data_IF_944816775615
#
_entry.id   IF_944816775615
#
_cell.length_a   1.000
_cell.length_b   1.000
_cell.length_c   1.000
_cell.angle_alpha   90.00
_cell.angle_beta   90.00
_cell.angle_gamma   90.00
#
_symmetry.space_group_name_H-M   'P 1'
#
loop_
_entity.id
_entity.type
_entity.pdbx_description
1 polymer ?
#
# COMPACT_ATOMS: atom_id res chain seq x y z
N UNK A 1 -26.66 17.29 27.49
CA UNK A 1 -26.90 16.93 26.13
C UNK A 1 -26.58 18.56 25.31
N UNK A 2 -25.59 17.71 23.59
CA UNK A 2 -25.55 18.34 22.77
C UNK A 2 -25.25 17.28 21.85
N UNK A 3 -26.09 17.04 20.58
CA UNK A 3 -26.67 16.51 19.65
C UNK A 3 -25.23 17.28 18.76
N UNK A 4 -24.92 16.27 18.73
CA UNK A 4 -24.13 16.15 17.32
C UNK A 4 -24.31 15.66 16.28
N UNK A 5 -24.88 16.15 15.17
CA UNK A 5 -25.18 15.24 13.96
C UNK A 5 -24.27 15.20 13.18
N UNK A 6 -23.30 13.74 13.06
CA UNK A 6 -22.55 13.31 11.96
C UNK A 6 -23.68 13.15 10.56
N UNK A 7 -23.61 14.19 9.57
CA UNK A 7 -24.28 13.88 8.46
C UNK A 7 -24.37 12.49 8.36
N UNK A 8 -25.14 11.97 7.70
CA UNK A 8 -25.65 11.11 6.42
C UNK A 8 -24.94 10.65 5.56
N UNK A 9 -24.11 9.40 5.59
CA UNK A 9 -23.60 8.85 4.59
C UNK A 9 -23.94 7.50 4.47
N UNK A 10 -25.26 7.03 4.71
CA UNK A 10 -25.97 6.01 3.96
C UNK A 10 -25.73 5.72 2.68
N UNK A 11 -24.79 5.26 2.13
CA UNK A 11 -24.18 4.67 0.85
C UNK A 11 -24.34 3.56 1.53
N UNK A 12 -25.37 2.75 0.79
CA UNK A 12 -25.46 1.39 1.14
C UNK A 12 -23.85 0.77 0.42
N UNK A 13 -23.08 0.14 0.75
CA UNK A 13 -22.02 -0.11 0.02
C UNK A 13 -22.48 -1.66 -0.64
N UNK A 14 -22.44 -1.82 -1.61
CA UNK A 14 -22.72 -3.34 -2.32
C UNK A 14 -21.24 -3.94 -2.74
N UNK A 15 -20.45 -3.86 -2.12
CA UNK A 15 -19.14 -4.39 -2.13
C UNK A 15 -19.11 -5.04 -0.26
N UNK A 16 -18.76 -6.30 -1.07
CA UNK A 16 -17.72 -7.42 0.20
C UNK A 16 -16.94 -6.30 1.33
N UNK A 17 -17.04 -6.69 2.54
CA UNK A 17 -15.93 -6.46 3.59
C UNK A 17 -14.80 -6.69 2.70
N UNK A 18 -12.98 -6.44 3.01
CA UNK A 18 -12.15 -6.96 2.65
C UNK A 18 -11.98 -6.82 0.98
N UNK A 19 -12.43 -6.46 0.17
CA UNK A 19 -12.83 -6.05 -1.11
C UNK A 19 -11.62 -4.94 -1.30
N UNK A 20 -11.14 -4.62 -2.49
CA UNK A 20 -10.33 -3.63 -3.00
C UNK A 20 -11.24 -2.35 -3.01
N UNK A 21 -12.38 -2.56 -3.31
CA UNK A 21 -13.53 -1.60 -3.54
C UNK A 21 -14.17 -0.74 -2.34
N UNK A 22 -14.43 -1.78 -1.30
CA UNK A 22 -14.63 -1.51 -0.10
C UNK A 22 -13.44 -0.45 0.86
N UNK A 23 -12.15 -1.14 0.63
CA UNK A 23 -10.89 -0.66 1.39
C UNK A 23 -11.03 0.96 0.94
N UNK A 24 -11.05 0.75 -0.45
CA UNK A 24 -10.75 2.24 -1.61
C UNK A 24 -12.03 3.39 -0.68
N UNK A 25 -13.32 2.75 -0.51
CA UNK A 25 -14.48 3.49 0.23
C UNK A 25 -14.00 3.92 1.57
N UNK A 26 -13.99 3.15 2.29
CA UNK A 26 -13.68 3.58 3.63
C UNK A 26 -12.43 4.86 3.40
N UNK A 27 -10.89 4.51 3.42
CA UNK A 27 -10.27 5.39 2.62
C UNK A 27 -10.77 6.97 2.40
N UNK A 28 -11.87 7.02 1.34
CA UNK A 28 -12.12 8.14 1.20
C UNK A 28 -13.28 8.78 1.92
N UNK A 29 -13.70 7.73 2.56
CA UNK A 29 -14.99 8.54 3.48
C UNK A 29 -14.55 8.81 4.58
N UNK A 30 -13.27 8.16 5.26
CA UNK A 30 -12.88 8.77 6.66
C UNK A 30 -11.36 9.62 6.12
N UNK A 31 -11.54 10.76 5.00
CA UNK A 31 -10.27 11.01 4.68
C UNK A 31 -9.51 12.61 5.98
N UNK A 32 -10.39 13.37 6.36
CA UNK A 32 -10.27 14.22 7.32
C UNK A 32 -10.56 13.38 8.81
N UNK A 33 -9.65 14.21 9.77
CA UNK A 33 -9.51 13.45 10.63
C UNK A 33 -9.42 14.27 12.13
N UNK A 34 -9.54 14.14 13.26
CA UNK A 34 -9.79 14.65 14.78
C UNK A 34 -8.46 13.90 15.16
N UNK A 35 -7.58 14.63 16.02
CA UNK A 35 -6.95 14.38 16.91
C UNK A 35 -7.23 13.98 18.45
N UNK A 36 -7.89 13.34 18.31
CA UNK A 36 -8.74 12.51 19.56
C UNK A 36 -8.58 11.15 19.53
N UNK A 37 -8.41 9.84 20.65
CA UNK A 37 -8.11 9.23 20.64
C UNK A 37 -9.61 8.37 20.75
N UNK A 38 -10.19 7.08 20.61
CA UNK A 38 -11.00 6.55 20.56
C UNK A 38 -10.69 4.60 21.07
N UNK A 39 -11.30 4.53 22.32
CA UNK A 39 -11.19 2.95 22.56
C UNK A 39 -11.88 2.34 21.57
N UNK A 40 -11.59 1.29 21.09
CA UNK A 40 -12.51 0.46 20.57
C UNK A 40 -12.61 -0.94 21.18
N UNK A 41 -13.99 -1.33 21.00
CA UNK A 41 -14.50 -2.73 21.56
C UNK A 41 -13.44 -3.67 21.98
N UNK A 42 -12.99 -4.56 23.31
CA UNK A 42 -12.18 -5.63 23.61
C UNK A 42 -12.22 -6.87 22.98
N UNK A 43 -13.53 -6.78 21.65
CA UNK A 43 -13.77 -8.17 21.16
C UNK A 43 -13.01 -8.06 20.17
N UNK A 44 -12.53 -6.72 19.65
CA UNK A 44 -11.45 -7.01 18.09
C UNK A 44 -9.84 -7.63 18.82
N UNK A 45 -10.20 -8.02 20.21
CA UNK A 45 -8.36 -8.54 20.63
C UNK A 45 -7.84 -10.00 19.85
N UNK A 46 -9.08 -10.83 19.78
CA UNK A 46 -8.79 -12.09 19.23
C UNK A 46 -8.26 -11.49 17.08
N UNK A 47 -9.24 -10.51 16.82
CA UNK A 47 -8.92 -10.39 15.97
C UNK A 47 -7.66 -9.67 15.52
N UNK A 48 -6.90 -8.93 15.90
CA UNK A 48 -5.71 -8.35 16.05
C UNK A 48 -4.18 -9.66 16.60
N UNK A 49 -4.36 -10.98 17.24
CA UNK A 49 -4.03 -11.47 17.46
C UNK A 49 -3.61 -12.29 16.23
N UNK A 50 -5.12 -12.62 15.71
CA UNK A 50 -4.54 -13.08 14.65
C UNK A 50 -4.82 -12.36 13.30
N UNK A 51 -4.42 -11.19 13.20
CA UNK A 51 -3.68 -10.75 12.07
C UNK A 51 -2.30 -10.68 12.14
N UNK A 52 -2.00 -10.65 13.45
CA UNK A 52 -0.23 -10.93 13.81
C UNK A 52 0.35 -11.83 12.93
N UNK A 53 -0.35 -12.98 13.58
CA UNK A 53 -0.45 -14.64 12.55
C UNK A 53 -0.23 -14.51 11.35
N UNK A 54 -1.35 -13.52 10.62
CA UNK A 54 -1.40 -13.08 9.69
C UNK A 54 -0.16 -12.79 8.70
N UNK A 55 0.35 -11.72 9.57
CA UNK A 55 1.42 -11.00 9.16
C UNK A 55 3.28 -11.23 9.06
N UNK A 56 3.00 -12.64 10.41
CA UNK A 56 4.16 -13.33 10.20
C UNK A 56 3.73 -14.84 9.07
N UNK A 57 3.26 -15.10 9.39
CA UNK A 57 3.41 -16.15 7.93
C UNK A 57 3.02 -15.54 6.26
N UNK A 58 2.93 -14.28 6.30
CA UNK A 58 3.01 -13.83 5.13
C UNK A 58 4.85 -13.03 5.00
N UNK A 59 5.58 -12.83 5.97
CA UNK A 59 6.83 -12.35 5.71
C UNK A 59 7.30 -13.94 5.73
N UNK A 60 7.21 -14.95 6.06
CA UNK A 60 7.53 -15.98 6.02
C UNK A 60 7.78 -16.50 4.09
N UNK A 61 6.09 -16.73 3.81
CA UNK A 61 6.02 -16.95 2.72
C UNK A 61 7.06 -15.99 1.54
N UNK A 62 6.85 -14.63 1.82
CA UNK A 62 7.89 -13.73 0.68
C UNK A 62 9.59 -14.16 1.38
N UNK A 63 9.59 -14.44 2.89
CA UNK A 63 11.15 -15.10 2.50
C UNK A 63 11.34 -16.30 1.44
N UNK A 64 10.39 -17.21 1.78
CA UNK A 64 10.60 -18.41 0.97
C UNK A 64 10.37 -17.96 -0.73
N UNK A 65 9.71 -17.18 -0.65
CA UNK A 65 9.22 -16.65 -2.61
C UNK A 65 11.19 -16.04 -2.87
N UNK A 66 11.28 -15.01 -1.83
CA UNK A 66 12.50 -13.95 -2.66
C UNK A 66 14.15 -15.11 -2.72
N UNK A 67 14.13 -16.59 -1.71
CA UNK A 67 15.51 -17.09 -1.56
C UNK A 67 15.18 -18.12 -3.39
N UNK A 68 13.90 -18.23 -3.49
CA UNK A 68 13.75 -19.02 -5.52
C UNK A 68 14.10 -18.45 -6.20
N UNK A 69 13.40 -17.15 -5.96
CA UNK A 69 13.85 -15.82 -6.83
C UNK A 69 15.38 -16.02 -7.01
N UNK A 70 16.23 -15.61 -5.98
CA UNK A 70 17.63 -15.49 -5.93
C UNK A 70 18.50 -16.26 -6.37
N UNK A 71 17.75 -17.65 -6.38
CA UNK A 71 18.81 -19.21 -6.55
C UNK A 71 18.42 -18.92 -8.30
N UNK A 72 17.14 -18.36 -8.49
CA UNK A 72 17.20 -18.05 -10.16
C UNK A 72 17.72 -17.11 -10.58
N UNK A 73 17.81 -16.20 -10.27
CA UNK A 73 18.80 -15.47 -10.65
C UNK A 73 20.25 -15.20 -10.77
N UNK A 74 20.54 -16.02 -9.77
CA UNK A 74 21.80 -16.69 -9.47
C UNK A 74 22.53 -17.38 -10.94
N UNK A 75 21.49 -18.19 -11.27
CA UNK A 75 21.43 -19.27 -12.18
C UNK A 75 21.56 -18.21 -13.45
N UNK A 76 20.60 -17.51 -13.50
CA UNK A 76 20.62 -16.64 -14.93
C UNK A 76 22.18 -15.52 -14.95
N UNK A 77 22.45 -15.36 -13.77
CA UNK A 77 23.60 -14.11 -14.17
C UNK A 77 23.23 -12.89 -15.12
N UNK A 78 23.61 -12.03 -16.23
CA UNK A 78 23.76 -11.33 -17.24
C UNK A 78 22.51 -11.92 -18.23
N UNK A 79 22.02 -12.93 -18.47
CA UNK A 79 20.87 -13.70 -19.18
C UNK A 79 19.51 -12.75 -18.80
N UNK A 80 19.28 -11.88 -19.49
CA UNK A 80 17.57 -11.66 -20.14
C UNK A 80 16.76 -13.16 -19.61
N UNK A 81 16.82 -13.57 -19.93
CA UNK A 81 15.60 -15.02 -20.17
C UNK A 81 16.10 -16.23 -19.94
N UNK A 82 15.47 -16.91 -18.99
CA UNK A 82 15.79 -18.56 -18.89
C UNK A 82 14.34 -19.75 -18.95
N UNK A 83 14.84 -20.75 -19.28
CA UNK A 83 13.34 -21.58 -19.42
C UNK A 83 13.78 -23.01 -18.32
N UNK A 84 12.92 -23.34 -17.54
CA UNK A 84 12.40 -23.90 -17.33
C UNK A 84 11.50 -24.85 -17.27
N UNK A 85 11.69 -25.85 -17.94
CA UNK A 85 10.68 -27.06 -19.01
C UNK A 85 9.77 -26.14 -19.49
N UNK A 86 8.80 -25.64 -19.01
CA UNK A 86 7.22 -25.17 -19.85
C UNK A 86 7.30 -23.59 -19.21
N UNK A 87 7.98 -22.91 -18.53
CA UNK A 87 8.16 -21.99 -17.90
C UNK A 87 9.21 -20.78 -18.57
N UNK A 88 8.75 -19.74 -18.95
CA UNK A 88 9.75 -18.84 -19.55
C UNK A 88 9.92 -17.99 -18.10
N UNK A 89 11.22 -17.33 -18.21
CA UNK A 89 11.29 -16.85 -16.98
C UNK A 89 12.25 -14.97 -17.36
N UNK A 90 12.09 -14.31 -17.20
CA UNK A 90 12.86 -13.22 -17.68
C UNK A 90 13.11 -11.80 -16.26
N UNK A 91 14.33 -11.88 -16.72
CA UNK A 91 14.74 -10.14 -15.69
C UNK A 91 15.59 -9.51 -16.31
N UNK A 92 14.78 -8.70 -17.60
CA UNK A 92 15.06 -7.16 -18.28
C UNK A 92 16.19 -6.64 -17.70
N UNK A 93 16.62 -5.91 -17.83
CA UNK A 93 17.15 -4.37 -17.62
C UNK A 93 16.10 -3.51 -17.85
N UNK A 94 15.72 -2.53 -16.43
CA UNK A 94 14.85 -2.01 -16.93
C UNK A 94 15.60 -0.21 -16.73
N UNK A 95 15.34 0.73 -17.52
CA UNK A 95 15.38 1.83 -17.71
C UNK A 95 14.43 2.74 -17.42
N UNK A 96 14.48 3.26 -16.09
CA UNK A 96 13.40 4.12 -16.24
C UNK A 96 13.95 6.11 -16.17
N UNK A 97 13.78 6.92 -17.07
CA UNK A 97 14.07 8.71 -16.95
C UNK A 97 12.85 9.04 -16.14
N UNK A 98 13.20 9.63 -14.52
CA UNK A 98 12.44 10.61 -14.17
C UNK A 98 12.73 11.91 -14.10
N UNK A 99 11.64 12.97 -14.05
CA UNK A 99 12.94 14.34 -13.80
C UNK A 99 13.02 14.42 -12.01
N UNK A 100 14.14 14.99 -12.24
CA UNK A 100 15.19 15.31 -10.98
C UNK A 100 14.32 16.64 -10.06
N UNK A 101 13.33 15.94 -9.29
CA UNK A 101 12.19 16.83 -8.98
C UNK A 101 13.15 17.80 -7.72
N UNK A 102 14.36 17.16 -7.09
CA UNK A 102 15.34 17.97 -6.18
C UNK A 102 15.78 19.45 -6.82
N UNK A 103 16.45 18.96 -7.61
CA UNK A 103 17.10 20.24 -8.55
C UNK A 103 16.13 21.33 -9.28
N UNK A 104 15.13 19.96 -9.70
CA UNK A 104 14.25 21.27 -10.32
C UNK A 104 13.46 22.10 -9.03
N UNK A 105 13.21 22.02 -7.85
CA UNK A 105 12.82 22.73 -6.90
C UNK A 105 13.66 23.73 -6.57
N UNK A 106 15.13 23.56 -6.54
CA UNK A 106 16.06 24.45 -5.84
C UNK A 106 16.34 25.93 -6.99
N UNK A 107 16.47 25.02 -8.46
CA UNK A 107 16.86 26.03 -9.87
C UNK A 107 15.59 26.92 -10.14
N UNK A 108 14.38 26.43 -10.24
CA UNK A 108 13.20 26.74 -10.99
C UNK A 108 12.54 26.02 -9.51
N UNK A 109 12.03 27.10 -8.28
CA UNK A 109 10.69 26.54 -7.37
C UNK A 109 9.57 27.54 -8.15
N UNK A 110 9.16 28.26 -8.94
CA UNK A 110 7.84 28.54 -9.42
C UNK A 110 7.44 27.97 -10.43
N UNK A 111 8.53 27.19 -11.48
CA UNK A 111 8.25 25.97 -12.19
C UNK A 111 7.42 24.82 -11.34
N UNK A 112 8.51 24.29 -10.15
CA UNK A 112 8.06 23.53 -9.73
C UNK A 112 6.91 23.56 -8.78
N UNK A 113 6.48 24.90 -8.34
CA UNK A 113 5.22 25.22 -7.75
C UNK A 113 4.11 24.88 -8.75
N UNK A 114 4.15 25.75 -9.24
CA UNK A 114 2.69 25.53 -10.51
C UNK A 114 2.68 24.38 -11.20
N UNK A 115 3.50 23.24 -11.12
CA UNK A 115 3.44 22.20 -11.62
C UNK A 115 3.35 21.32 -10.22
N UNK A 116 3.28 21.45 -9.00
CA UNK A 116 3.23 20.40 -8.11
C UNK A 116 1.37 20.12 -7.69
N UNK A 117 1.23 18.95 -7.33
CA UNK A 117 -0.63 18.54 -6.92
C UNK A 117 -0.23 18.41 -5.69
N UNK A 118 -0.66 18.85 -4.31
CA UNK A 118 -0.77 18.81 -3.41
C UNK A 118 -1.92 17.38 -3.11
N UNK A 119 -1.26 16.04 -2.70
CA UNK A 119 -2.05 14.84 -2.72
C UNK A 119 -2.12 14.74 -1.02
N UNK A 120 -3.27 14.84 -0.16
CA UNK A 120 -3.08 14.17 1.37
C UNK A 120 -3.76 12.57 1.53
N UNK A 121 -3.23 11.74 2.00
CA UNK A 121 -3.93 10.96 2.51
C UNK A 121 -3.57 10.30 3.58
N UNK A 122 -4.26 9.41 3.95
CA UNK A 122 -4.42 8.67 5.46
C UNK A 122 -3.64 7.12 5.42
N UNK A 123 -2.67 6.85 6.26
CA UNK A 123 -2.34 5.94 6.11
C UNK A 123 -2.61 4.95 7.69
N UNK A 124 -3.30 3.71 7.16
CA UNK A 124 -3.39 3.06 8.18
C UNK A 124 -2.41 2.13 8.70
N UNK A 125 -2.12 1.54 9.77
CA UNK A 125 -0.86 0.98 10.23
C UNK A 125 -1.66 0.77 11.99
N UNK A 126 -0.97 -0.93 12.06
CA UNK A 126 -1.20 -1.60 13.53
C UNK A 126 0.15 -1.29 13.97
N UNK A 127 0.55 -1.29 15.14
CA UNK A 127 1.42 -1.25 16.06
C UNK A 127 1.40 -2.39 17.19
#
# INVERSE_FOLDING_TARGET
MKKVFGKNKGNKIGAPVGSAEYGKFIREAYMDTVSEAVVLSDDLHESLSRYDEIVDSISKLKSEKDIIEHSIMTLMKENEIAYVKNRKITWKKSVRTSLDTKSLKEEEPEIYKKYSKISSSRMFKIR
#
